data_IF_062423035336
#
_entry.id   IF_062423035336
#
_cell.length_a   1.000
_cell.length_b   1.000
_cell.length_c   1.000
_cell.angle_alpha   90.00
_cell.angle_beta   90.00
_cell.angle_gamma   90.00
#
_symmetry.space_group_name_H-M   'P 1'
#
loop_
_entity.id
_entity.type
_entity.pdbx_description
1 polymer ?
#
# COMPACT_ATOMS: atom_id res chain seq x y z
N UNK A 1 5.39 -14.76 19.85
CA UNK A 1 4.66 -14.90 19.14
C UNK A 1 4.91 -14.49 17.21
N UNK A 2 3.74 -15.66 16.74
CA UNK A 2 4.21 -15.46 15.30
C UNK A 2 3.68 -14.25 14.52
N UNK A 3 4.07 -14.00 13.24
CA UNK A 3 3.83 -12.95 12.21
C UNK A 3 2.49 -13.35 11.81
N UNK A 4 2.03 -12.45 11.31
CA UNK A 4 0.63 -12.76 10.83
C UNK A 4 1.18 -13.42 9.21
N UNK A 5 0.75 -14.58 8.90
CA UNK A 5 0.63 -14.56 7.52
C UNK A 5 -0.25 -13.81 7.18
N UNK A 6 -0.17 -12.76 5.41
CA UNK A 6 -0.65 -12.44 4.82
C UNK A 6 -1.50 -13.10 3.34
N UNK A 7 -2.53 -12.96 3.33
CA UNK A 7 -3.22 -14.17 1.96
C UNK A 7 -2.91 -13.34 0.99
N UNK A 8 -2.41 -14.17 -0.16
CA UNK A 8 -2.01 -13.21 -1.33
C UNK A 8 -3.24 -12.75 -2.32
N UNK A 9 -3.61 -11.53 -2.81
CA UNK A 9 -4.33 -11.30 -3.69
C UNK A 9 -4.37 -11.67 -4.97
N UNK A 10 -5.03 -12.20 -6.09
CA UNK A 10 -4.54 -12.15 -7.63
C UNK A 10 -5.32 -10.86 -7.73
N UNK A 11 -4.80 -9.58 -8.72
CA UNK A 11 -4.83 -8.47 -9.15
C UNK A 11 -6.01 -8.60 -10.38
N UNK A 12 -6.32 -9.82 -11.16
CA UNK A 12 -7.33 -9.91 -11.84
C UNK A 12 -8.82 -10.41 -11.20
N UNK A 13 -8.96 -10.50 -9.57
CA UNK A 13 -10.36 -10.61 -8.58
C UNK A 13 -10.12 -9.18 -8.33
N UNK A 14 -9.93 -8.03 -8.90
CA UNK A 14 -9.84 -6.63 -8.28
C UNK A 14 -10.94 -6.02 -9.19
N UNK A 15 -11.73 -5.35 -8.63
CA UNK A 15 -12.51 -4.59 -10.03
C UNK A 15 -11.83 -4.17 -10.99
N UNK A 16 -13.04 -4.35 -12.11
CA UNK A 16 -12.00 -3.91 -13.58
C UNK A 16 -11.93 -2.58 -13.93
N UNK A 17 -12.60 -1.20 -12.78
CA UNK A 17 -12.35 -0.07 -13.23
C UNK A 17 -10.95 0.35 -12.60
N UNK A 18 -10.39 -0.86 -11.98
CA UNK A 18 -9.10 -0.18 -12.00
C UNK A 18 -8.21 -0.43 -13.34
N UNK A 19 -8.38 -1.48 -13.76
CA UNK A 19 -7.49 -1.24 -15.08
C UNK A 19 -7.90 -0.13 -16.14
N UNK A 20 -8.99 0.10 -16.12
CA UNK A 20 -9.53 0.69 -17.46
C UNK A 20 -9.91 1.99 -16.90
N UNK A 21 -9.57 3.07 -15.91
CA UNK A 21 -10.45 4.26 -15.36
C UNK A 21 -9.43 5.22 -14.89
N UNK A 22 -9.48 6.41 -14.56
CA UNK A 22 -8.66 7.55 -14.24
C UNK A 22 -8.84 7.00 -12.37
N UNK A 23 -8.12 6.54 -11.54
CA UNK A 23 -7.49 6.40 -10.20
C UNK A 23 -7.80 7.19 -9.30
N UNK A 24 -7.69 7.83 -8.74
CA UNK A 24 -7.38 8.27 -7.13
C UNK A 24 -7.48 7.61 -5.68
N UNK A 25 -6.10 7.14 -5.68
CA UNK A 25 -5.52 6.87 -4.38
C UNK A 25 -5.66 8.04 -3.17
N UNK A 26 -6.45 7.58 -2.23
CA UNK A 26 -6.40 8.91 -1.17
C UNK A 26 -5.96 8.18 0.34
N UNK A 27 -5.00 8.77 1.43
CA UNK A 27 -5.00 8.13 2.28
C UNK A 27 -6.20 8.22 3.44
N UNK A 28 -6.77 7.77 4.24
CA UNK A 28 -7.94 7.59 4.66
C UNK A 28 -7.83 8.78 5.79
N UNK A 29 -8.82 9.52 6.53
CA UNK A 29 -8.88 10.73 7.74
C UNK A 29 -8.62 10.24 8.95
N UNK A 30 -9.71 8.77 9.17
CA UNK A 30 -9.86 8.13 10.10
C UNK A 30 -8.57 7.71 11.71
N UNK A 31 -8.58 8.28 12.22
CA UNK A 31 -7.24 7.84 13.69
C UNK A 31 -6.35 9.08 14.27
N UNK A 32 -6.70 9.21 15.51
CA UNK A 32 -6.50 10.06 16.09
C UNK A 32 -4.79 9.77 17.03
N UNK A 33 -4.11 8.67 16.07
CA UNK A 33 -2.68 8.05 16.07
C UNK A 33 -2.28 7.99 14.80
N UNK A 34 -1.45 8.50 14.14
CA UNK A 34 -0.54 8.19 13.46
C UNK A 34 -0.77 7.45 12.10
N UNK A 35 -2.09 6.71 12.30
CA UNK A 35 -2.54 5.62 10.83
C UNK A 35 -2.66 6.68 9.98
N UNK A 36 -2.14 6.90 8.67
CA UNK A 36 -2.67 7.46 7.49
C UNK A 36 -1.62 8.73 7.69
N UNK A 37 -0.78 9.00 8.49
CA UNK A 37 0.31 10.02 8.12
C UNK A 37 1.71 9.36 7.34
N UNK A 38 2.05 10.12 7.16
CA UNK A 38 3.42 9.54 6.01
C UNK A 38 4.44 10.00 6.65
N UNK A 39 6.10 8.74 7.03
CA UNK A 39 6.20 8.69 7.73
C UNK A 39 6.27 8.44 9.36
N UNK A 40 5.28 8.08 9.93
CA UNK A 40 4.64 7.57 10.99
C UNK A 40 4.01 6.25 11.63
N UNK A 41 5.21 5.02 10.51
CA UNK A 41 4.86 3.56 10.60
C UNK A 41 4.40 2.81 9.74
N UNK A 42 4.51 1.79 9.99
CA UNK A 42 4.58 0.82 8.98
C UNK A 42 2.95 0.43 7.77
N UNK A 43 2.00 1.17 8.51
CA UNK A 43 0.51 1.40 7.86
C UNK A 43 0.08 2.64 7.10
N UNK A 44 -0.13 2.43 6.28
CA UNK A 44 -0.80 3.86 5.65
C UNK A 44 -1.77 3.15 5.42
N UNK A 45 -3.33 3.87 6.03
CA UNK A 45 -4.70 3.68 5.31
C UNK A 45 -5.37 4.53 3.99
N UNK A 46 -5.43 3.65 3.25
CA UNK A 46 -6.08 4.40 2.33
C UNK A 46 -7.44 3.40 1.49
N UNK A 47 -7.74 4.38 0.11
CA UNK A 47 -8.73 3.81 -0.69
C UNK A 47 -8.49 4.05 -1.97
N UNK A 48 -8.40 3.49 -3.01
CA UNK A 48 -8.87 3.72 -4.56
C UNK A 48 -10.33 4.17 -4.89
N UNK A 49 -10.07 5.10 -5.35
CA UNK A 49 -11.75 6.22 -5.82
C UNK A 49 -11.89 6.12 -7.75
N UNK A 50 -12.91 6.01 -7.84
CA UNK A 50 -13.36 6.51 -9.67
C UNK A 50 -14.46 6.49 -9.35
N UNK A 51 -15.17 7.98 -10.08
CA UNK A 51 -16.57 8.37 -10.32
C UNK A 51 -17.81 7.68 -9.21
N UNK A 52 -17.31 7.70 -7.95
CA UNK A 52 -18.02 7.34 -6.94
C UNK A 52 -17.88 5.79 -6.78
N UNK A 53 -17.47 5.34 -7.28
CA UNK A 53 -16.74 3.62 -6.79
C UNK A 53 -15.42 3.24 -5.74
N UNK A 54 -15.52 2.95 -4.86
CA UNK A 54 -14.48 3.13 -3.96
C UNK A 54 -14.31 1.58 -3.59
N UNK A 55 -12.73 1.88 -3.29
CA UNK A 55 -12.16 0.26 -3.00
C UNK A 55 -11.11 0.30 -2.06
N UNK A 56 -11.05 -0.25 -0.88
CA UNK A 56 -10.47 -0.03 0.59
C UNK A 56 -8.25 -0.62 -0.24
N UNK A 57 -7.78 0.13 -0.06
CA UNK A 57 -6.29 -0.42 -0.09
C UNK A 57 -5.43 0.77 0.42
N UNK A 58 -4.84 -0.28 1.30
CA UNK A 58 -3.89 0.04 2.30
C UNK A 58 -2.46 0.00 1.80
N UNK A 59 -1.95 0.95 2.32
CA UNK A 59 0.05 0.49 2.04
C UNK A 59 0.81 -0.30 3.36
N UNK A 60 1.63 -1.49 2.99
CA UNK A 60 2.03 -2.10 4.21
C UNK A 60 3.44 -2.13 4.25
N UNK A 61 3.97 -1.53 5.06
CA UNK A 61 5.59 -2.04 5.70
C UNK A 61 5.82 -3.31 5.49
N UNK A 62 6.12 -4.22 5.53
CA UNK A 62 6.62 -5.74 5.62
C UNK A 62 7.88 -5.79 6.69
N UNK A 63 8.75 -4.98 6.67
CA UNK A 63 9.86 -5.15 7.85
C UNK A 63 10.26 -4.64 8.78
N UNK A 64 9.16 -3.88 9.43
CA UNK A 64 8.51 -3.53 10.73
C UNK A 64 8.63 -4.98 11.53
N UNK A 65 9.68 -4.76 12.67
CA UNK A 65 9.83 -5.80 13.48
C UNK A 65 9.17 -5.81 15.01
N UNK A 66 8.90 -4.60 15.41
CA UNK A 66 9.17 -4.46 16.60
C UNK A 66 7.31 -3.61 16.74
N UNK A 67 6.47 -3.29 17.92
CA UNK A 67 6.72 -4.41 18.89
C UNK A 67 6.59 -6.24 18.91
N UNK A 68 5.80 -6.22 17.79
CA UNK A 68 5.91 -7.54 17.28
C UNK A 68 6.28 -7.55 15.38
N UNK A 69 6.29 -8.79 15.08
CA UNK A 69 6.51 -8.02 13.42
C UNK A 69 5.35 -8.28 12.50
N UNK A 70 5.31 -7.36 11.41
CA UNK A 70 4.06 -6.95 10.51
C UNK A 70 3.69 -7.81 9.50
N UNK A 71 4.63 -8.73 9.10
CA UNK A 71 4.79 -10.23 8.06
C UNK A 71 5.60 -11.30 8.86
N UNK A 72 4.98 -12.28 7.92
CA UNK A 72 5.75 -13.32 8.76
C UNK A 72 7.02 -13.80 6.96
N UNK A 73 8.42 -14.49 7.17
CA UNK A 73 9.21 -14.23 6.96
C UNK A 73 9.06 -14.67 5.16
N UNK A 74 8.07 -15.59 4.67
CA UNK A 74 7.22 -15.81 3.66
C UNK A 74 7.23 -14.85 3.24
N UNK A 75 6.07 -14.16 3.31
CA UNK A 75 5.44 -12.42 3.09
C UNK A 75 6.35 -11.34 2.81
N UNK A 76 7.51 -11.63 3.62
CA UNK A 76 8.71 -10.27 3.48
C UNK A 76 9.12 -10.93 2.43
N UNK A 77 9.63 -11.91 2.30
CA UNK A 77 10.84 -12.79 1.39
C UNK A 77 9.46 -12.67 -0.29
N UNK A 78 8.29 -13.01 -0.17
CA UNK A 78 7.75 -12.63 -1.83
C UNK A 78 7.70 -10.63 -1.90
N UNK A 79 7.28 -9.86 -0.69
CA UNK A 79 7.14 -8.83 -1.34
C UNK A 79 8.40 -8.25 -1.65
N UNK A 80 9.51 -8.52 -0.94
CA UNK A 80 11.11 -8.20 -1.66
C UNK A 80 11.39 -8.63 -2.83
N UNK A 81 11.13 -10.15 -3.55
CA UNK A 81 10.92 -10.76 -4.47
C UNK A 81 10.38 -10.09 -5.82
N UNK A 82 8.89 -10.02 -5.25
CA UNK A 82 7.93 -8.69 -6.06
C UNK A 82 8.56 -7.50 -6.40
N UNK A 83 9.28 -6.93 -5.32
CA UNK A 83 9.70 -5.24 -5.30
C UNK A 83 11.01 -4.91 -6.33
N UNK A 84 11.86 -6.26 -6.21
CA UNK A 84 12.89 -6.32 -6.96
C UNK A 84 12.54 -6.89 -8.61
N UNK A 85 11.19 -7.16 -8.75
CA UNK A 85 10.72 -7.21 -10.73
C UNK A 85 9.87 -6.30 -11.12
N UNK A 86 10.21 -5.12 -10.23
CA UNK A 86 9.52 -4.03 -10.93
C UNK A 86 7.52 -4.19 -10.30
N UNK A 87 7.34 -5.13 -9.48
CA UNK A 87 6.09 -5.51 -9.45
C UNK A 87 5.42 -5.11 -7.72
N UNK A 88 4.85 -5.27 -7.46
CA UNK A 88 4.13 -5.13 -5.86
C UNK A 88 2.66 -6.18 -5.21
N UNK A 89 3.47 -7.18 -4.18
CA UNK A 89 2.54 -8.12 -3.35
C UNK A 89 1.32 -7.78 -3.27
N UNK A 90 0.68 -8.12 -3.59
CA UNK A 90 -1.07 -7.89 -2.83
C UNK A 90 -1.61 -8.53 -2.36
N UNK A 91 -2.16 -8.26 -1.18
CA UNK A 91 -2.07 -9.30 0.11
C UNK A 91 -3.43 -8.80 0.79
N UNK A 92 -4.06 -9.51 1.41
CA UNK A 92 -5.31 -9.31 2.28
C UNK A 92 -4.63 -8.78 3.98
N UNK A 93 -5.19 -7.83 4.61
CA UNK A 93 -4.56 -7.65 5.75
C UNK A 93 -5.83 -6.76 6.20
N UNK A 94 -6.41 -7.71 7.38
CA UNK A 94 -7.76 -7.13 8.13
C UNK A 94 -8.57 -6.83 7.33
N UNK A 95 -9.05 -7.76 6.57
CA UNK A 95 -9.92 -7.71 5.34
C UNK A 95 -10.15 -6.60 4.77
N UNK A 96 -9.02 -5.91 4.23
CA UNK A 96 -8.67 -4.67 2.80
C UNK A 96 -7.47 -5.17 2.64
N UNK A 97 -7.83 -4.81 1.28
CA UNK A 97 -6.60 -5.05 -0.07
C UNK A 97 -5.65 -4.19 0.60
N UNK A 98 -3.93 -4.54 0.68
CA UNK A 98 -2.73 -4.06 1.15
C UNK A 98 -1.50 -4.55 0.15
N UNK A 99 -1.19 -3.40 -0.24
CA UNK A 99 0.13 -3.15 -0.88
C UNK A 99 1.47 -3.55 0.41
N UNK A 100 1.97 -4.98 -0.04
CA UNK A 100 2.68 -5.03 0.61
C UNK A 100 4.35 -4.47 -0.09
N UNK A 101 4.94 -3.79 0.55
CA UNK A 101 6.17 -2.98 0.48
C UNK A 101 7.32 -3.47 1.07
N UNK A 102 8.72 -3.56 0.68
CA UNK A 102 10.07 -3.68 1.38
C UNK A 102 9.92 -2.07 2.28
N UNK A 103 10.72 -2.13 3.12
CA UNK A 103 10.83 -1.21 4.07
C UNK A 103 9.98 -1.23 5.85
N UNK A 104 9.85 -0.16 6.17
CA UNK A 104 9.87 0.09 7.76
C UNK A 104 8.53 1.49 7.48
N UNK A 105 8.42 2.03 6.63
CA UNK A 105 7.41 3.72 6.44
C UNK A 105 7.78 4.11 5.38
N UNK A 106 6.52 4.75 4.80
CA UNK A 106 6.47 5.12 3.67
C UNK A 106 6.66 6.73 3.82
N UNK A 107 7.10 7.29 2.19
CA UNK A 107 7.37 8.67 1.57
C UNK A 107 6.70 8.99 0.91
N UNK A 108 6.56 9.66 0.26
CA UNK A 108 5.57 10.26 -1.22
C UNK A 108 6.36 9.52 -2.38
N UNK A 109 7.58 9.13 -2.60
CA UNK A 109 7.66 8.52 -3.74
C UNK A 109 7.97 6.82 -3.92
N UNK A 110 7.81 6.15 -2.54
CA UNK A 110 7.54 4.73 -2.09
C UNK A 110 5.83 4.81 -2.46
N UNK A 111 5.34 5.53 -2.27
CA UNK A 111 3.71 5.89 -2.94
C UNK A 111 3.53 5.62 -4.18
N UNK A 112 4.08 6.53 -4.42
CA UNK A 112 4.32 6.38 -6.02
C UNK A 112 4.32 5.48 -6.84
N UNK A 113 5.77 4.76 -6.25
CA UNK A 113 6.30 3.49 -7.09
C UNK A 113 5.25 2.35 -6.67
N UNK A 114 4.81 2.20 -5.42
CA UNK A 114 3.91 1.27 -4.95
C UNK A 114 2.37 1.24 -6.14
N UNK A 115 1.84 2.40 -6.39
CA UNK A 115 0.73 2.82 -6.83
C UNK A 115 1.22 2.84 -8.70
N UNK A 116 2.22 2.98 -8.89
CA UNK A 116 2.51 2.49 -10.24
C UNK A 116 2.66 1.31 -10.80
N UNK A 117 3.26 0.25 -10.00
CA UNK A 117 3.36 -1.13 -9.66
C UNK A 117 1.87 -1.35 -9.80
N UNK A 118 0.81 -1.04 -8.97
CA UNK A 118 -0.46 -1.51 -8.42
C UNK A 118 -1.41 -1.41 -10.09
N UNK A 119 -1.06 -0.25 -10.52
CA UNK A 119 -1.54 0.59 -12.32
C UNK A 119 -1.39 -1.10 -12.98
N UNK A 120 0.09 -1.34 -13.10
CA UNK A 120 0.67 -2.23 -14.28
C UNK A 120 0.16 -3.36 -13.95
N UNK A 121 -0.06 -3.95 -12.61
CA UNK A 121 -0.82 -5.56 -11.91
C UNK A 121 -1.66 -5.23 -12.36
N UNK A 122 -2.91 -4.36 -13.00
CA UNK A 122 -3.85 -4.13 -13.07
C UNK A 122 -4.23 -4.02 -14.38
N UNK A 123 -3.17 -4.06 -15.20
CA UNK A 123 -3.28 -3.81 -16.56
C UNK A 123 -3.37 -2.06 -16.91
N UNK A 124 -3.41 -1.34 -16.04
CA UNK A 124 -3.56 0.13 -16.28
C UNK A 124 -2.24 0.56 -16.44
N UNK A 125 -2.29 2.28 -17.08
CA UNK A 125 -0.77 2.70 -17.01
C UNK A 125 -0.76 3.72 -15.63
N UNK A 126 0.28 3.74 -15.44
CA UNK A 126 0.41 4.54 -14.01
C UNK A 126 0.43 5.96 -14.32
N UNK A 127 0.19 6.79 -15.18
CA UNK A 127 -0.50 7.94 -15.43
C UNK A 127 -1.66 8.03 -15.57
N UNK A 128 -2.43 6.55 -15.35
CA UNK A 128 -3.71 7.03 -14.65
C UNK A 128 -4.08 7.15 -13.25
N UNK A 129 -3.03 6.85 -12.51
CA UNK A 129 -3.33 6.37 -11.01
C UNK A 129 -2.90 8.05 -10.44
N UNK A 130 -3.86 8.94 -9.57
CA UNK A 130 -2.95 9.96 -8.76
C UNK A 130 -2.99 9.53 -7.32
N UNK A 131 -1.93 9.96 -6.31
CA UNK A 131 -2.19 9.72 -5.07
C UNK A 131 -2.31 11.35 -4.45
N UNK A 132 -3.41 11.45 -3.35
CA UNK A 132 -3.82 12.68 -2.33
C UNK A 132 -3.63 12.01 -1.51
N UNK A 133 -2.17 12.50 -0.92
CA UNK A 133 -1.76 12.81 0.31
C UNK A 133 -1.69 13.33 1.17
N UNK A 134 -1.81 13.17 2.56
CA UNK A 134 -1.98 14.30 3.54
C UNK A 134 -0.24 14.22 4.35
N UNK A 135 0.37 15.14 4.14
CA UNK A 135 1.19 16.05 4.18
C UNK A 135 1.12 15.25 6.06
N UNK A 136 1.92 14.41 6.81
CA UNK A 136 3.08 14.03 8.42
C UNK A 136 3.53 15.49 8.69
N UNK A 137 4.11 15.89 9.90
CA UNK A 137 4.80 16.83 10.28
C UNK A 137 5.84 16.74 9.62
N UNK A 138 6.27 17.84 8.84
CA UNK A 138 7.60 18.04 8.05
C UNK A 138 8.81 18.85 9.24
N UNK A 139 9.39 17.67 9.76
CA UNK A 139 9.88 17.76 10.96
C UNK A 139 11.42 18.39 9.75
N UNK A 140 12.12 19.67 9.75
CA UNK A 140 13.05 19.70 9.70
C UNK A 140 14.31 19.35 10.29
N UNK A 141 15.21 18.36 10.37
CA UNK A 141 16.38 17.97 10.70
C UNK A 141 17.15 18.98 11.07
N UNK A 142 17.12 19.37 12.49
CA UNK A 142 18.20 20.35 12.77
C UNK A 142 19.72 19.47 13.16
#
# INVERSE_FOLDING_TARGET
MSAPALAPVDPFDLPDWLGTAEVTWSTDVAGHRGAGRLGSGHLVRGRLAHAGEEHPCDLLAVDEAYPTPVADEDTRRLAHQAWRNEQVLLVEAQGRLALAVPGTDFGADRVLDALGRLAKAVGARPESYVAALRLGVVGHGG
#
